data_IF_146785717741
#
_entry.id   IF_146785717741
#
_cell.length_a   1.000
_cell.length_b   1.000
_cell.length_c   1.000
_cell.angle_alpha   90.00
_cell.angle_beta   90.00
_cell.angle_gamma   90.00
#
_symmetry.space_group_name_H-M   'P 1'
#
loop_
_entity.id
_entity.type
_entity.pdbx_description
1 polymer ?
#
# COMPACT_ATOMS: atom_id res chain seq x y z
N UNK A 1 36.91 -14.12 11.46
CA UNK A 1 36.11 -12.75 11.36
C UNK A 1 35.58 -12.82 10.25
N UNK A 2 33.96 -13.93 9.76
CA UNK A 2 33.42 -13.49 8.16
C UNK A 2 32.72 -12.35 8.61
N UNK A 3 32.35 -11.06 8.08
CA UNK A 3 31.73 -9.97 8.06
C UNK A 3 30.34 -10.42 7.61
N UNK A 4 29.17 -10.89 7.88
CA UNK A 4 28.09 -11.38 7.22
C UNK A 4 27.55 -9.69 6.59
N UNK A 5 27.56 -10.04 5.36
CA UNK A 5 26.91 -8.81 4.40
C UNK A 5 26.02 -8.58 4.83
N UNK A 6 25.11 -7.82 5.66
CA UNK A 6 23.81 -7.24 5.59
C UNK A 6 23.42 -7.36 4.13
N UNK A 7 22.98 -7.95 3.56
CA UNK A 7 21.66 -8.10 2.30
C UNK A 7 20.21 -7.94 2.82
N UNK A 8 20.25 -6.86 3.24
CA UNK A 8 19.31 -6.17 3.73
C UNK A 8 18.81 -4.82 2.82
N UNK A 9 17.49 -4.78 2.17
CA UNK A 9 17.01 -3.32 1.51
C UNK A 9 17.05 -2.17 2.62
N UNK A 10 17.85 -1.57 3.36
CA UNK A 10 17.21 -0.45 4.23
C UNK A 10 18.10 0.15 3.66
N UNK A 11 16.44 1.37 3.64
CA UNK A 11 16.90 3.29 3.64
C UNK A 11 18.27 3.75 4.54
N UNK A 12 19.56 3.63 4.07
CA UNK A 12 20.32 4.68 4.32
C UNK A 12 20.40 5.83 3.87
N UNK A 13 20.22 6.82 4.82
CA UNK A 13 20.59 8.42 4.08
C UNK A 13 22.24 8.77 5.48
N UNK A 14 22.69 9.86 4.59
CA UNK A 14 24.08 9.71 5.02
C UNK A 14 24.57 10.94 5.59
N UNK A 15 25.30 11.65 6.50
CA UNK A 15 25.52 12.60 6.85
C UNK A 15 26.76 13.02 6.66
N UNK A 16 27.23 14.35 7.15
CA UNK A 16 29.22 14.91 6.22
C UNK A 16 30.11 14.00 7.55
N UNK A 17 29.62 13.78 9.12
CA UNK A 17 30.54 13.04 9.54
C UNK A 17 29.99 11.43 10.39
N UNK A 18 30.30 10.62 10.17
CA UNK A 18 29.70 8.94 10.63
C UNK A 18 29.60 9.07 12.07
N UNK A 19 30.27 10.47 12.85
CA UNK A 19 30.24 10.42 14.19
C UNK A 19 28.75 10.96 14.42
N UNK A 20 27.84 11.92 13.45
CA UNK A 20 26.79 12.55 13.60
C UNK A 20 25.75 11.17 13.54
N UNK A 21 25.79 10.72 12.80
CA UNK A 21 24.84 9.58 12.12
C UNK A 21 24.28 8.56 13.05
N UNK A 22 23.26 8.23 13.40
CA UNK A 22 22.53 7.08 14.00
C UNK A 22 22.66 5.76 13.44
N UNK A 23 23.26 4.94 14.21
CA UNK A 23 23.40 3.82 14.05
C UNK A 23 22.80 3.09 14.26
N UNK A 24 22.08 1.98 13.19
CA UNK A 24 20.74 0.97 13.05
C UNK A 24 21.54 -0.41 12.95
N UNK A 25 21.33 -1.73 13.57
CA UNK A 25 20.83 -3.02 13.21
C UNK A 25 19.78 -3.38 12.01
N UNK A 26 19.67 -4.68 11.48
CA UNK A 26 18.93 -4.99 10.21
C UNK A 26 18.89 -6.74 11.04
N UNK A 27 18.16 -7.18 11.18
CA UNK A 27 18.07 -8.54 10.95
C UNK A 27 16.64 -8.94 9.82
N UNK A 28 16.76 -10.07 9.73
CA UNK A 28 15.50 -10.29 8.92
C UNK A 28 14.85 -11.76 9.48
N UNK A 29 13.85 -12.16 9.82
CA UNK A 29 12.72 -13.36 10.23
C UNK A 29 11.93 -13.31 8.98
N UNK A 30 10.99 -14.24 8.93
CA UNK A 30 9.58 -14.77 8.57
C UNK A 30 8.62 -15.27 9.16
N UNK A 31 7.57 -14.53 8.47
CA UNK A 31 6.24 -15.05 9.16
C UNK A 31 6.04 -16.36 9.39
N UNK A 32 5.38 -16.73 10.65
CA UNK A 32 5.04 -18.59 10.84
C UNK A 32 3.77 -18.29 9.89
N UNK A 33 2.99 -18.39 8.72
CA UNK A 33 1.79 -18.60 8.86
C UNK A 33 1.37 -20.36 7.99
N UNK A 34 0.41 -20.45 9.06
CA UNK A 34 -0.35 -22.12 8.81
C UNK A 34 -1.44 -21.64 7.35
N UNK A 35 -1.74 -20.14 7.38
CA UNK A 35 -2.90 -19.26 6.49
C UNK A 35 -2.75 -18.55 5.18
N UNK A 36 -1.19 -17.86 5.64
CA UNK A 36 -0.96 -16.91 4.63
C UNK A 36 0.99 -17.49 4.31
N UNK A 37 0.83 -16.92 3.17
CA UNK A 37 2.39 -17.42 2.82
C UNK A 37 3.39 -16.94 3.60
N UNK A 38 4.40 -17.52 4.12
CA UNK A 38 5.27 -16.97 4.57
C UNK A 38 6.19 -15.67 4.09
N UNK A 39 6.21 -14.60 4.93
CA UNK A 39 6.66 -13.65 4.39
C UNK A 39 8.03 -12.78 5.19
N UNK A 40 8.58 -12.07 4.49
CA UNK A 40 10.07 -11.71 5.04
C UNK A 40 9.70 -10.64 5.94
N UNK A 41 9.99 -10.36 7.01
CA UNK A 41 9.85 -9.35 8.30
C UNK A 41 11.37 -8.82 8.81
N UNK A 42 11.02 -7.14 8.28
CA UNK A 42 12.44 -6.67 8.53
C UNK A 42 13.12 -6.05 10.46
N UNK A 43 13.93 -6.60 11.18
CA UNK A 43 13.89 -6.49 12.28
C UNK A 43 15.10 -5.00 12.22
N UNK A 44 14.54 -4.22 13.26
CA UNK A 44 15.37 -3.17 12.94
C UNK A 44 15.69 -2.75 14.55
N UNK A 45 16.94 -2.59 14.73
CA UNK A 45 17.77 -2.03 16.18
C UNK A 45 18.08 -0.96 15.99
N UNK A 46 17.44 -0.05 16.50
CA UNK A 46 17.79 1.61 16.72
C UNK A 46 18.12 2.43 18.16
N UNK A 47 19.40 3.20 17.91
CA UNK A 47 19.86 3.79 19.22
C UNK A 47 18.39 4.24 19.91
N UNK A 48 19.13 4.30 21.16
CA UNK A 48 18.02 5.14 22.37
C UNK A 48 18.18 6.61 22.17
N UNK A 49 16.56 6.85 22.02
CA UNK A 49 16.38 8.56 22.00
C UNK A 49 16.74 8.47 20.36
N UNK A 50 16.87 7.79 19.58
CA UNK A 50 16.54 8.33 17.85
C UNK A 50 16.13 9.33 17.44
N UNK A 51 16.43 10.21 16.62
CA UNK A 51 15.65 11.59 15.96
C UNK A 51 14.71 10.65 15.15
N UNK A 52 14.99 9.83 13.84
CA UNK A 52 14.14 9.38 12.92
C UNK A 52 13.05 8.07 13.47
N UNK A 53 13.42 7.56 14.38
CA UNK A 53 12.82 6.60 14.61
C UNK A 53 12.33 6.35 16.55
N UNK A 54 11.20 7.53 16.89
CA UNK A 54 11.45 7.78 18.23
C UNK A 54 10.16 7.10 18.88
N UNK A 55 11.09 5.70 18.95
CA UNK A 55 10.44 4.55 19.93
C UNK A 55 10.92 4.07 21.29
N UNK A 56 10.37 3.73 22.68
CA UNK A 56 10.90 3.19 23.32
C UNK A 56 11.74 1.98 23.17
N UNK A 57 12.73 1.79 23.38
CA UNK A 57 13.85 0.94 23.16
C UNK A 57 14.00 -0.30 23.68
N UNK A 58 13.12 -0.08 24.98
CA UNK A 58 12.76 -1.34 26.08
C UNK A 58 11.77 -2.27 25.45
N UNK A 59 11.14 -1.96 24.50
CA UNK A 59 9.80 -2.06 24.33
C UNK A 59 10.44 -2.52 22.50
N UNK A 60 9.41 -3.30 22.09
CA UNK A 60 9.04 -3.97 20.48
C UNK A 60 8.20 -3.68 19.89
N UNK A 61 8.05 -2.98 19.28
CA UNK A 61 7.21 -2.02 18.30
C UNK A 61 6.96 -2.56 16.89
N UNK A 62 5.56 -2.80 16.71
CA UNK A 62 5.62 -3.74 15.38
C UNK A 62 5.22 -2.29 14.52
N UNK A 63 5.24 -2.49 12.85
CA UNK A 63 4.99 -1.62 12.04
C UNK A 63 3.53 -1.26 11.41
N UNK A 64 2.58 -0.36 11.46
CA UNK A 64 1.68 -0.13 10.88
C UNK A 64 1.26 -1.08 9.98
N UNK A 65 1.82 -1.18 8.79
CA UNK A 65 1.69 -1.56 8.11
C UNK A 65 1.64 -3.43 8.18
N UNK A 66 2.08 -4.10 9.27
CA UNK A 66 1.82 -5.18 9.82
C UNK A 66 0.74 -5.64 10.74
N UNK A 67 0.27 -4.17 11.45
CA UNK A 67 -0.51 -4.74 12.04
C UNK A 67 -1.60 -4.45 11.45
N UNK A 68 -2.16 -3.49 10.32
CA UNK A 68 -3.30 -3.24 9.37
C UNK A 68 -3.45 -4.89 9.13
N UNK A 69 -2.13 -5.61 8.29
CA UNK A 69 -2.36 -6.79 7.39
C UNK A 69 -2.73 -7.79 8.20
N UNK A 70 -1.97 -8.12 9.79
CA UNK A 70 -2.71 -9.52 10.48
C UNK A 70 -3.09 -8.94 11.68
N UNK A 71 -3.48 -8.19 11.65
CA UNK A 71 -4.47 -7.86 13.26
C UNK A 71 -3.99 -7.34 14.42
N UNK A 72 -2.74 -7.49 14.08
CA UNK A 72 -1.36 -7.52 15.54
C UNK A 72 -2.01 -6.00 16.16
N UNK A 73 -2.18 -5.72 17.75
CA UNK A 73 -2.20 -4.76 18.37
C UNK A 73 -1.17 -5.03 19.73
N UNK A 74 -0.89 -3.99 20.25
CA UNK A 74 -0.49 -4.12 21.66
C UNK A 74 -0.83 -4.66 22.64
N UNK A 75 0.07 -6.01 23.28
CA UNK A 75 -0.05 -7.13 24.00
C UNK A 75 -0.26 -7.87 23.34
N UNK A 76 -0.18 -8.14 22.34
CA UNK A 76 0.37 -9.43 21.28
C UNK A 76 1.30 -10.14 21.27
N UNK A 77 1.22 -11.66 21.33
CA UNK A 77 2.51 -12.22 21.54
C UNK A 77 2.46 -12.71 19.41
N UNK A 78 4.00 -12.14 18.67
CA UNK A 78 4.47 -12.38 18.06
C UNK A 78 5.48 -13.58 17.87
N UNK A 79 4.94 -14.56 16.93
CA UNK A 79 6.30 -15.90 16.36
C UNK A 79 6.59 -15.61 15.04
N UNK A 80 8.03 -15.23 15.23
CA UNK A 80 8.66 -15.53 13.58
C UNK A 80 9.97 -16.43 13.51
N UNK A 81 10.05 -16.93 12.54
CA UNK A 81 11.13 -18.07 12.13
C UNK A 81 12.59 -17.46 11.21
N UNK A 82 13.07 -17.57 12.07
CA UNK A 82 14.50 -17.69 11.15
C UNK A 82 14.35 -17.92 9.79
N UNK A 83 14.91 -17.41 8.38
CA UNK A 83 15.12 -17.93 7.13
C UNK A 83 16.32 -18.99 7.35
N UNK A 84 15.21 -19.97 6.56
CA UNK A 84 16.03 -21.18 6.24
C UNK A 84 16.91 -22.25 7.51
N UNK A 85 16.55 -21.76 8.53
CA UNK A 85 17.02 -22.47 9.86
C UNK A 85 15.12 -23.30 10.69
N UNK A 86 15.53 -23.72 11.52
CA UNK A 86 14.16 -24.10 12.02
C UNK A 86 14.19 -23.35 13.53
N UNK A 87 14.68 -22.66 14.10
CA UNK A 87 14.80 -21.51 15.30
C UNK A 87 13.78 -20.42 15.19
N UNK A 88 12.95 -20.06 16.27
CA UNK A 88 11.62 -19.32 16.50
C UNK A 88 12.06 -18.46 17.34
N UNK A 89 11.40 -17.07 17.13
CA UNK A 89 11.52 -15.71 18.37
C UNK A 89 10.36 -15.63 18.33
N UNK A 90 9.98 -15.14 19.60
CA UNK A 90 8.70 -15.08 19.99
C UNK A 90 8.94 -13.55 20.51
N UNK A 91 7.90 -12.43 20.28
CA UNK A 91 8.32 -11.24 20.49
C UNK A 91 6.72 -10.80 21.27
N UNK A 92 7.03 -9.82 22.35
CA UNK A 92 5.70 -9.57 23.01
C UNK A 92 6.05 -7.94 22.67
N UNK A 93 4.64 -7.83 21.90
CA UNK A 93 4.57 -5.90 20.88
C UNK A 93 3.88 -5.00 22.28
N UNK A 94 4.70 -4.22 22.05
CA UNK A 94 4.74 -2.47 23.34
C UNK A 94 3.73 -2.30 22.65
N UNK A 95 3.79 -1.93 21.36
CA UNK A 95 3.21 -0.66 20.41
C UNK A 95 3.34 -0.79 18.89
N UNK A 96 2.30 0.32 18.57
CA UNK A 96 2.73 0.48 16.87
C UNK A 96 3.28 1.46 16.23
N UNK A 97 4.39 1.33 15.52
CA UNK A 97 4.61 2.43 14.91
C UNK A 97 4.40 2.53 13.67
N UNK A 98 3.58 3.94 13.54
CA UNK A 98 3.32 4.68 12.42
C UNK A 98 4.74 4.42 11.09
N UNK A 99 4.80 2.96 10.82
CA UNK A 99 5.65 2.81 9.20
C UNK A 99 4.67 1.70 8.57
N UNK A 100 4.45 2.63 6.97
CA UNK A 100 4.09 2.00 6.34
C UNK A 100 4.96 1.03 5.34
N UNK A 101 6.37 1.36 5.48
CA UNK A 101 7.01 1.06 4.33
C UNK A 101 7.30 -0.67 3.90
N UNK A 102 7.63 -1.39 5.19
CA UNK A 102 7.43 -2.64 5.25
C UNK A 102 6.87 -3.28 6.18
N UNK A 103 6.61 -4.54 6.70
CA UNK A 103 6.48 -4.97 7.44
C UNK A 103 7.78 -5.45 8.36
N UNK A 104 7.59 -4.88 9.52
CA UNK A 104 8.83 -4.60 10.45
C UNK A 104 8.74 -4.47 11.48
N UNK A 105 9.42 -5.02 12.75
CA UNK A 105 9.46 -4.94 13.61
C UNK A 105 10.48 -3.76 14.23
N UNK A 106 10.73 -2.83 15.53
CA UNK A 106 11.42 -1.82 16.04
C UNK A 106 11.74 -2.20 17.37
N UNK A 107 12.98 -2.09 17.52
CA UNK A 107 14.01 -2.46 19.54
C UNK A 107 14.84 -1.67 19.47
N UNK A 108 15.42 -1.64 20.52
CA UNK A 108 16.70 -1.14 20.68
C UNK A 108 17.66 -2.04 20.30
N UNK A 109 18.81 -1.55 19.82
CA UNK A 109 19.66 -2.09 19.12
C UNK A 109 20.95 -3.10 19.77
N UNK A 110 21.05 -2.68 21.16
CA UNK A 110 21.55 -3.83 22.28
C UNK A 110 20.74 -4.82 22.41
N UNK A 111 19.07 -4.77 22.51
CA UNK A 111 18.24 -5.79 22.33
C UNK A 111 19.20 -6.71 21.20
N UNK A 112 18.28 -5.92 19.92
CA UNK A 112 18.32 -7.25 18.69
C UNK A 112 19.89 -7.39 18.68
N UNK A 113 20.76 -6.95 19.19
CA UNK A 113 22.46 -7.58 18.90
C UNK A 113 22.85 -8.29 19.48
N UNK A 114 21.51 -8.45 21.03
CA UNK A 114 22.01 -9.30 22.07
C UNK A 114 20.93 -10.53 21.88
N UNK A 115 19.96 -10.34 21.38
CA UNK A 115 18.66 -11.55 20.66
C UNK A 115 19.65 -12.26 19.83
N UNK A 116 20.25 -11.69 18.84
CA UNK A 116 20.64 -12.82 17.63
C UNK A 116 22.27 -12.61 17.58
N UNK A 117 22.69 -12.52 18.70
CA UNK A 117 24.29 -12.81 18.77
C UNK A 117 25.04 -12.37 17.98
N UNK A 118 24.88 -10.69 17.56
CA UNK A 118 25.75 -10.23 16.42
C UNK A 118 26.70 -9.50 16.70
N UNK A 119 26.89 -9.14 18.75
CA UNK A 119 28.03 -8.80 18.90
C UNK A 119 28.07 -6.94 19.26
N UNK A 120 28.03 -6.55 20.80
CA UNK A 120 27.27 -5.46 21.16
C UNK A 120 27.07 -4.41 19.93
N UNK A 121 28.69 -3.92 19.83
CA UNK A 121 28.84 -2.94 18.51
C UNK A 121 28.25 -3.38 17.04
N UNK A 122 27.57 -4.12 16.68
CA UNK A 122 27.09 -4.64 15.56
C UNK A 122 26.49 -3.21 14.53
N UNK A 123 26.69 -3.04 14.07
CA UNK A 123 25.70 -2.47 13.09
C UNK A 123 25.16 -2.57 11.59
N UNK A 124 24.75 -1.98 10.75
CA UNK A 124 24.48 -2.75 9.43
C UNK A 124 24.46 -1.68 8.72
N UNK A 125 23.96 -0.22 9.34
CA UNK A 125 24.08 0.86 8.33
C UNK A 125 23.99 2.72 9.59
N UNK A 126 23.75 3.45 8.51
CA UNK A 126 23.44 4.92 9.22
C UNK A 126 22.29 5.51 8.84
N UNK A 127 21.12 5.84 9.94
CA UNK A 127 20.32 6.82 9.09
C UNK A 127 21.20 8.45 9.19
N UNK A 128 20.26 9.32 8.48
CA UNK A 128 21.35 10.24 8.34
C UNK A 128 20.08 11.33 7.62
N UNK A 129 20.55 12.86 7.88
CA UNK A 129 19.67 13.87 6.86
C UNK A 129 20.10 14.51 5.53
N UNK A 130 21.71 14.09 5.53
CA UNK A 130 22.45 14.55 5.06
C UNK A 130 23.47 13.63 4.37
N UNK A 131 24.13 13.57 3.26
CA UNK A 131 25.10 12.75 3.19
C UNK A 131 26.38 12.57 3.34
N UNK A 132 26.99 11.15 4.07
CA UNK A 132 27.95 10.88 4.66
C UNK A 132 29.41 10.73 3.79
N UNK A 133 30.19 11.35 3.94
CA UNK A 133 31.45 11.79 3.10
C UNK A 133 32.61 11.01 3.77
N UNK A 134 33.11 10.53 5.28
CA UNK A 134 34.08 10.13 5.68
C UNK A 134 34.24 8.43 5.66
N UNK A 135 33.32 7.47 4.86
CA UNK A 135 33.59 6.45 4.27
C UNK A 135 33.76 6.09 2.96
N UNK A 136 34.83 5.36 2.82
CA UNK A 136 35.63 4.90 1.98
C UNK A 136 33.88 3.86 1.20
N UNK A 137 33.86 4.09 -0.13
CA UNK A 137 32.96 3.85 -1.35
C UNK A 137 32.93 2.08 -1.28
N UNK A 138 34.17 0.88 -0.63
CA UNK A 138 33.96 -0.18 -0.86
C UNK A 138 33.12 -0.54 0.47
N UNK A 139 32.71 0.05 1.24
CA UNK A 139 32.18 -0.45 2.58
C UNK A 139 30.65 0.02 2.43
N UNK A 140 30.25 0.79 1.55
CA UNK A 140 29.02 1.16 1.13
C UNK A 140 28.16 0.31 0.33
N UNK A 141 27.37 -0.63 0.81
CA UNK A 141 26.36 -1.21 -0.17
C UNK A 141 25.36 -0.80 -0.51
N UNK A 142 24.80 -0.05 -0.40
CA UNK A 142 23.77 1.11 -1.23
C UNK A 142 23.61 1.97 -0.20
N UNK A 143 22.77 2.83 -1.00
CA UNK A 143 23.09 4.54 -0.28
C UNK A 143 21.38 4.53 -0.82
N UNK A 144 20.47 4.99 0.30
CA UNK A 144 19.07 5.24 -0.63
C UNK A 144 18.43 6.43 -0.21
N UNK A 145 18.46 7.24 -1.06
CA UNK A 145 17.89 8.92 -0.81
C UNK A 145 16.38 8.76 -1.24
N UNK A 146 15.60 10.30 -0.44
CA UNK A 146 14.28 10.12 -0.78
C UNK A 146 13.98 10.55 -2.51
N UNK A 147 14.92 11.25 -2.92
CA UNK A 147 15.03 11.52 -4.25
C UNK A 147 14.82 10.40 -5.08
N UNK A 148 15.74 8.89 -4.62
CA UNK A 148 15.92 7.53 -5.61
C UNK A 148 14.45 6.72 -5.55
N UNK A 149 13.75 7.26 -4.01
CA UNK A 149 12.71 6.44 -4.24
C UNK A 149 11.89 7.20 -4.74
N UNK A 150 11.90 8.55 -4.52
CA UNK A 150 10.51 8.86 -5.28
C UNK A 150 10.75 9.14 -7.18
N UNK A 151 11.71 9.14 -7.82
CA UNK A 151 12.22 8.69 -9.15
C UNK A 151 11.55 7.45 -9.29
N UNK A 152 11.72 6.22 -8.51
CA UNK A 152 11.24 5.26 -9.19
C UNK A 152 10.01 5.17 -8.57
N UNK A 153 8.88 6.00 -7.48
CA UNK A 153 7.22 5.76 -7.46
C UNK A 153 7.08 6.71 -8.64
N UNK A 154 7.77 7.83 -9.04
CA UNK A 154 7.12 8.69 -10.55
C UNK A 154 6.92 8.08 -11.41
N UNK A 155 8.15 7.19 -11.99
CA UNK A 155 8.65 6.22 -13.06
C UNK A 155 7.22 4.96 -13.62
N UNK A 156 6.97 4.46 -12.25
CA UNK A 156 5.92 3.41 -12.02
C UNK A 156 4.30 4.10 -12.11
N UNK A 157 4.46 5.24 -11.80
CA UNK A 157 2.86 6.32 -11.95
C UNK A 157 2.76 6.71 -12.88
N UNK A 158 3.76 7.18 -14.26
CA UNK A 158 4.07 7.69 -15.68
C UNK A 158 3.70 6.43 -16.31
N UNK A 159 4.01 4.88 -15.93
CA UNK A 159 4.35 3.84 -16.88
C UNK A 159 2.75 3.60 -16.80
N UNK A 160 2.38 3.29 -15.01
CA UNK A 160 0.86 3.10 -15.42
C UNK A 160 -0.36 3.79 -15.44
N UNK A 161 0.16 5.24 -15.58
CA UNK A 161 -0.71 6.19 -15.79
C UNK A 161 -1.18 5.69 -17.15
N UNK A 162 -0.01 5.61 -18.34
CA UNK A 162 -0.85 5.96 -19.81
C UNK A 162 -1.18 4.24 -20.01
N UNK A 163 -1.31 3.25 -18.92
CA UNK A 163 -1.79 2.22 -19.39
C UNK A 163 -3.91 2.08 -18.66
N UNK A 164 -3.64 2.82 -17.84
CA UNK A 164 -5.05 3.10 -17.10
C UNK A 164 -5.44 4.25 -18.10
N UNK A 165 -5.16 5.09 -18.26
CA UNK A 165 -5.91 6.04 -19.91
C UNK A 165 -6.62 5.13 -20.53
N UNK A 166 -5.60 4.24 -20.96
CA UNK A 166 -6.12 3.36 -22.32
C UNK A 166 -7.52 2.65 -22.01
N UNK A 167 -7.12 1.67 -21.10
CA UNK A 167 -8.17 0.95 -20.21
C UNK A 167 -9.41 2.30 -20.15
N UNK A 168 -9.10 3.08 -19.23
CA UNK A 168 -10.64 4.19 -19.38
C UNK A 168 -11.12 4.59 -20.88
N UNK A 169 -10.54 4.74 -21.62
CA UNK A 169 -10.78 5.10 -22.82
C UNK A 169 -11.58 3.98 -23.65
N UNK A 170 -11.40 2.57 -23.65
CA UNK A 170 -12.16 1.51 -23.87
C UNK A 170 -13.35 1.19 -22.59
N UNK A 171 -13.09 1.73 -21.57
CA UNK A 171 -14.66 1.96 -20.79
C UNK A 171 -15.24 2.70 -20.66
N UNK A 172 -14.77 4.04 -21.26
CA UNK A 172 -16.02 4.68 -22.11
C UNK A 172 -16.85 4.92 -23.38
N UNK A 173 -15.91 3.50 -24.24
CA UNK A 173 -16.06 3.68 -25.76
C UNK A 173 -17.49 2.52 -25.78
N UNK A 174 -17.13 1.38 -24.18
CA UNK A 174 -18.29 0.32 -24.23
C UNK A 174 -19.17 1.00 -23.34
N UNK A 175 -18.97 1.92 -22.34
CA UNK A 175 -20.26 2.77 -21.88
C UNK A 175 -21.09 3.84 -22.74
N UNK A 176 -20.70 4.06 -23.71
CA UNK A 176 -21.61 4.74 -24.78
C UNK A 176 -22.19 4.22 -25.81
N UNK A 177 -21.61 2.58 -25.88
CA UNK A 177 -22.05 1.67 -26.65
C UNK A 177 -24.05 1.37 -25.89
N UNK A 178 -23.52 1.18 -24.82
CA UNK A 178 -24.37 0.62 -23.50
C UNK A 178 -25.17 1.52 -23.59
N UNK A 179 -25.47 2.81 -23.57
CA UNK A 179 -26.52 3.88 -23.06
C UNK A 179 -26.96 3.76 -24.60
N UNK A 180 -26.58 3.26 -25.66
CA UNK A 180 -26.99 3.54 -27.30
C UNK A 180 -28.11 2.57 -27.39
N UNK A 181 -27.63 1.33 -26.62
CA UNK A 181 -28.57 -0.12 -26.97
C UNK A 181 -29.86 0.38 -26.50
N UNK A 182 -29.36 0.60 -25.03
CA UNK A 182 -30.38 0.55 -23.53
C UNK A 182 -31.49 1.74 -24.36
N UNK A 183 -30.99 3.06 -24.77
CA UNK A 183 -32.23 3.82 -25.41
C UNK A 183 -32.85 2.94 -26.75
N UNK A 184 -32.43 2.32 -27.71
CA UNK A 184 -32.86 2.06 -28.76
C UNK A 184 -33.60 1.22 -27.97
N UNK A 185 -33.17 0.06 -27.35
CA UNK A 185 -34.59 -0.89 -26.45
C UNK A 185 -35.71 -0.35 -26.29
N UNK A 186 -35.50 0.77 -25.51
CA UNK A 186 -36.71 1.68 -24.68
C UNK A 186 -37.03 1.74 -25.36
N UNK A 187 -37.01 2.54 -26.91
CA UNK A 187 -37.47 3.40 -27.84
C UNK A 187 -38.08 2.05 -28.65
N UNK A 188 -37.77 0.68 -29.22
CA UNK A 188 -38.72 0.12 -29.79
C UNK A 188 -39.17 -0.45 -28.75
N UNK A 189 -39.15 -0.86 -27.79
CA UNK A 189 -39.81 -1.57 -26.77
C UNK A 189 -41.59 -0.65 -26.80
N UNK A 190 -41.42 0.42 -26.63
CA UNK A 190 -42.18 1.69 -26.55
C UNK A 190 -42.80 2.18 -27.75
N UNK A 191 -42.39 1.54 -29.25
CA UNK A 191 -42.60 2.38 -29.88
C UNK A 191 -44.10 2.62 -30.72
N UNK A 192 -44.57 1.42 -30.28
CA UNK A 192 -46.34 1.56 -30.24
C UNK A 192 -47.07 2.38 -29.78
N UNK A 193 -46.64 2.76 -28.57
CA UNK A 193 -47.29 4.08 -27.74
C UNK A 193 -46.56 5.64 -28.03
N UNK A 194 -45.79 5.19 -28.91
CA UNK A 194 -44.76 6.54 -29.30
C UNK A 194 -45.94 7.36 -30.25
N UNK A 195 -46.03 6.03 -31.31
CA UNK A 195 -46.89 6.25 -32.27
C UNK A 195 -48.83 6.77 -32.41
N UNK A 196 -48.83 6.34 -31.06
CA UNK A 196 -50.28 7.01 -30.74
C UNK A 196 -50.37 7.78 -29.89
N UNK A 197 -49.17 8.39 -29.26
CA UNK A 197 -48.81 9.93 -28.73
C UNK A 197 -48.95 11.10 -29.50
N UNK A 198 -47.82 10.63 -31.04
CA UNK A 198 -47.69 11.29 -32.50
C UNK A 198 -48.77 11.65 -32.98
N UNK A 199 -50.24 10.76 -33.08
CA UNK A 199 -51.17 10.76 -33.31
C UNK A 199 -52.16 11.39 -32.94
N UNK A 200 -51.54 11.49 -31.40
CA UNK A 200 -52.86 12.73 -30.33
C UNK A 200 -52.13 13.87 -30.24
N UNK A 201 -50.63 14.27 -31.42
CA UNK A 201 -50.66 15.64 -31.53
C UNK A 201 -49.52 16.46 -30.49
N UNK A 202 -48.80 14.91 -29.88
CA UNK A 202 -47.68 15.51 -29.19
C UNK A 202 -46.28 15.52 -29.79
N UNK A 203 -45.59 16.47 -29.47
CA UNK A 203 -44.19 17.07 -29.86
C UNK A 203 -43.69 15.61 -30.06
N UNK A 204 -42.45 15.86 -30.66
CA UNK A 204 -40.93 14.92 -30.59
C UNK A 204 -40.29 15.21 -28.85
N UNK A 205 -40.30 16.41 -28.45
CA UNK A 205 -39.65 17.10 -27.25
C UNK A 205 -40.19 16.57 -26.52
N UNK A 206 -42.19 16.09 -26.07
CA UNK A 206 -42.55 16.34 -24.86
C UNK A 206 -42.70 14.40 -25.04
N UNK A 207 -42.44 13.41 -26.14
CA UNK A 207 -42.07 12.13 -25.87
C UNK A 207 -40.96 11.86 -25.59
N UNK A 208 -40.04 12.85 -26.06
CA UNK A 208 -38.72 12.15 -25.81
C UNK A 208 -38.54 12.44 -24.01
N UNK A 209 -38.87 13.53 -23.54
CA UNK A 209 -39.43 14.03 -21.95
C UNK A 209 -40.34 13.21 -21.72
N UNK A 210 -41.03 12.21 -21.35
CA UNK A 210 -41.99 11.34 -20.97
C UNK A 210 -40.95 10.06 -20.99
N UNK A 211 -40.37 9.63 -22.15
CA UNK A 211 -39.94 8.00 -21.92
C UNK A 211 -38.51 8.34 -21.27
N UNK A 212 -37.76 9.27 -21.93
CA UNK A 212 -36.15 9.41 -21.55
C UNK A 212 -35.87 9.97 -19.82
N UNK A 213 -36.99 10.76 -19.53
CA UNK A 213 -37.09 11.71 -18.25
C UNK A 213 -36.39 10.24 -17.30
N UNK A 214 -37.83 9.68 -16.89
CA UNK A 214 -37.68 8.43 -15.93
C UNK A 214 -36.62 7.51 -16.11
N UNK A 215 -36.51 7.58 -17.56
CA UNK A 215 -35.13 6.75 -17.51
C UNK A 215 -33.71 7.04 -17.33
N UNK A 216 -33.43 8.33 -17.69
CA UNK A 216 -32.61 8.85 -16.94
C UNK A 216 -32.50 8.80 -15.35
N UNK A 217 -33.74 9.22 -14.46
CA UNK A 217 -33.93 9.54 -13.05
C UNK A 217 -33.17 8.19 -12.73
N UNK A 218 -34.05 6.83 -13.44
CA UNK A 218 -33.52 5.73 -12.70
C UNK A 218 -31.84 5.98 -12.57
N UNK A 219 -31.41 5.45 -13.87
CA UNK A 219 -29.73 5.57 -14.14
C UNK A 219 -28.80 6.32 -13.31
N UNK A 220 -29.66 7.86 -13.48
CA UNK A 220 -28.56 8.38 -12.50
C UNK A 220 -29.00 8.00 -10.88
N UNK A 221 -30.05 7.64 -10.74
CA UNK A 221 -29.98 6.75 -9.07
C UNK A 221 -29.22 5.86 -8.63
N UNK A 222 -29.33 4.94 -9.64
CA UNK A 222 -28.43 3.17 -9.94
C UNK A 222 -26.76 4.24 -10.03
N UNK A 223 -26.57 5.01 -10.69
CA UNK A 223 -25.10 5.56 -10.76
C UNK A 223 -24.68 5.91 -9.23
N UNK A 224 -25.58 6.53 -8.65
CA UNK A 224 -25.12 7.03 -7.26
C UNK A 224 -25.45 6.43 -6.30
N UNK A 225 -25.89 5.34 -6.12
CA UNK A 225 -25.88 3.79 -5.12
C UNK A 225 -24.58 3.06 -5.76
N UNK A 226 -24.34 2.93 -6.69
CA UNK A 226 -23.33 2.09 -7.54
C UNK A 226 -21.52 2.46 -6.90
N UNK A 227 -21.67 4.13 -6.76
CA UNK A 227 -20.46 4.45 -6.30
C UNK A 227 -19.74 4.34 -4.85
N UNK A 228 -20.36 3.71 -4.01
CA UNK A 228 -20.24 3.69 -2.35
C UNK A 228 -20.31 1.83 -2.33
N UNK A 229 -20.92 0.72 -3.58
CA UNK A 229 -20.66 -0.19 -3.35
C UNK A 229 -19.40 -0.51 -3.91
N UNK A 230 -19.42 -0.24 -5.45
CA UNK A 230 -17.85 -0.18 -6.17
C UNK A 230 -16.84 0.13 -5.14
N UNK A 231 -16.79 0.79 -4.43
CA UNK A 231 -15.98 1.42 -3.57
C UNK A 231 -15.38 0.17 -2.09
N UNK A 232 -16.23 -0.23 -1.79
CA UNK A 232 -16.46 -1.11 -0.40
C UNK A 232 -16.16 -2.67 -1.48
N UNK A 233 -16.61 -3.29 -2.54
CA UNK A 233 -16.25 -4.53 -3.21
C UNK A 233 -14.59 -4.07 -3.87
N UNK A 234 -14.06 -3.47 -4.71
CA UNK A 234 -12.15 -2.79 -4.65
C UNK A 234 -11.66 -2.58 -3.09
N UNK A 235 -12.79 -2.29 -1.78
CA UNK A 235 -11.52 -2.56 -0.77
C UNK A 235 -11.54 -4.13 -0.38
N UNK A 236 -13.02 -4.44 -0.41
CA UNK A 236 -12.67 -5.69 -0.28
C UNK A 236 -11.74 -6.55 -0.87
N UNK A 237 -11.76 -6.29 -2.06
CA UNK A 237 -10.84 -7.10 -3.08
C UNK A 237 -9.88 -7.12 -3.21
N UNK A 238 -9.20 -5.72 -2.99
CA UNK A 238 -7.81 -5.74 -2.77
C UNK A 238 -7.24 -6.16 -1.28
N UNK A 239 -7.98 -6.03 -0.22
CA UNK A 239 -7.48 -6.36 1.32
C UNK A 239 -7.41 -8.14 0.94
N UNK A 240 -8.11 -9.08 0.07
CA UNK A 240 -8.08 -10.13 -0.06
C UNK A 240 -6.71 -10.45 -1.14
N UNK A 241 -6.72 -9.99 -2.08
CA UNK A 241 -5.46 -10.19 -2.85
C UNK A 241 -4.32 -10.30 -2.23
N UNK A 242 -4.34 -8.46 -1.27
CA UNK A 242 -3.04 -8.56 -0.50
C UNK A 242 -2.75 -9.10 0.52
N UNK A 243 -3.84 -10.09 1.48
CA UNK A 243 -3.16 -11.12 2.35
C UNK A 243 -2.45 -12.19 1.53
N UNK A 244 -3.24 -12.59 0.21
CA UNK A 244 -2.95 -14.11 -0.11
C UNK A 244 -1.51 -13.81 -1.29
N UNK A 245 -1.62 -12.94 -2.27
CA UNK A 245 -1.05 -13.15 -2.69
C UNK A 245 0.18 -11.69 -3.31
N UNK A 246 0.59 -10.86 -2.51
CA UNK A 246 1.51 -9.96 -2.14
C UNK A 246 2.30 -9.90 -0.78
N UNK A 247 3.71 -10.55 -1.00
CA UNK A 247 4.18 -9.93 0.00
C UNK A 247 4.28 -8.38 0.16
N UNK A 248 4.38 -8.07 1.90
CA UNK A 248 3.89 -6.51 2.40
C UNK A 248 2.74 -5.90 2.26
N UNK A 249 2.79 -5.03 2.54
CA UNK A 249 1.54 -4.14 2.77
C UNK A 249 1.28 -2.46 1.95
N UNK A 250 0.15 -2.48 1.62
CA UNK A 250 0.20 -1.19 0.58
C UNK A 250 -1.31 -0.62 0.96
N UNK A 251 -1.20 0.00 1.76
CA UNK A 251 -2.62 1.09 2.31
C UNK A 251 -3.29 1.47 1.15
N UNK A 252 -4.49 0.73 0.66
CA UNK A 252 -5.13 1.19 -0.79
C UNK A 252 -6.16 2.80 0.32
N UNK A 253 -5.39 4.03 -0.38
CA UNK A 253 -6.17 5.03 -0.08
C UNK A 253 -7.19 5.73 -1.49
N UNK A 254 -8.16 6.09 -1.23
CA UNK A 254 -8.95 6.16 -2.50
C UNK A 254 -9.48 7.79 -1.89
N UNK A 255 -8.60 9.00 -2.85
CA UNK A 255 -8.88 10.09 -2.49
C UNK A 255 -10.23 10.70 -2.52
N UNK A 256 -11.20 11.21 -1.80
CA UNK A 256 -12.26 12.04 -1.44
C UNK A 256 -12.58 12.63 -2.78
N UNK A 257 -11.57 13.28 -3.77
CA UNK A 257 -12.01 14.31 -4.55
C UNK A 257 -12.34 13.17 -5.99
N UNK A 258 -11.92 11.68 -6.06
CA UNK A 258 -11.91 11.46 -7.30
C UNK A 258 -13.40 11.05 -7.36
N UNK A 259 -14.39 11.03 -6.24
CA UNK A 259 -15.71 10.32 -6.73
C UNK A 259 -16.50 11.94 -7.76
N UNK A 260 -16.12 13.02 -6.95
CA UNK A 260 -16.20 14.36 -7.84
C UNK A 260 -15.75 14.49 -9.40
N UNK A 261 -14.89 14.08 -9.39
CA UNK A 261 -13.84 13.73 -10.35
C UNK A 261 -14.70 12.97 -11.90
N UNK A 262 -15.41 11.63 -10.91
CA UNK A 262 -16.02 11.09 -11.99
C UNK A 262 -17.52 11.08 -12.26
#
# INVERSE_FOLDING_TARGET
MRSRSCRAWSPCCLLYTSDAAEKFSAYTLNTQGERYKSETVLLYGVEAGSRYIPIDTDGVWVSQAYADKYGVKAGDTLTLKEPYETDTYTFTIDGVYDYMGSLALFMGRDRLNDTFDLGRDYFCGYLSDQPITDIDEQYIASVTTLDTLTKISRQLQVSMGSMMNLVNGFAVAIFVVLVYLLSKIVIEKNAQSISMAKILGYSDGEIARLYLLPTSLVVVACLLISLPVESKVMEWLFYTIMLESISGWIPLYVEPNLYVKM
#
